data_IF_002077271441
#
_entry.id   IF_002077271441
#
_cell.length_a   1.000
_cell.length_b   1.000
_cell.length_c   1.000
_cell.angle_alpha   90.00
_cell.angle_beta   90.00
_cell.angle_gamma   90.00
#
_symmetry.space_group_name_H-M   'P 1'
#
loop_
_entity.id
_entity.type
_entity.pdbx_description
1 polymer ?
#
# COMPACT_ATOMS: atom_id res chain seq x y z
N UNK A 1 87.39 -16.18 45.35
CA UNK A 1 87.18 -15.11 44.18
C UNK A 1 86.02 -16.15 43.80
N UNK A 2 85.32 -17.32 43.75
CA UNK A 2 83.69 -17.73 43.83
C UNK A 2 82.46 -17.06 44.32
N UNK A 3 82.35 -15.49 45.20
CA UNK A 3 81.61 -15.24 46.03
C UNK A 3 81.22 -14.30 44.71
N UNK A 4 82.18 -13.70 43.82
CA UNK A 4 81.78 -12.24 43.35
C UNK A 4 80.75 -13.05 41.81
N UNK A 5 81.34 -14.28 41.64
CA UNK A 5 81.19 -14.63 40.13
C UNK A 5 79.47 -15.50 40.37
N UNK A 6 78.62 -15.77 41.35
CA UNK A 6 77.41 -16.36 42.44
C UNK A 6 76.74 -14.81 41.95
N UNK A 7 77.22 -13.91 42.51
CA UNK A 7 76.54 -12.72 42.24
C UNK A 7 76.75 -11.73 40.99
N UNK A 8 77.44 -11.98 40.16
CA UNK A 8 77.28 -11.20 38.83
C UNK A 8 76.48 -12.73 38.15
N UNK A 9 76.23 -14.04 38.80
CA UNK A 9 75.28 -14.86 37.64
C UNK A 9 73.61 -14.65 38.09
N UNK A 10 74.02 -14.19 39.49
CA UNK A 10 72.21 -14.13 40.10
C UNK A 10 71.87 -13.00 39.31
N UNK A 11 72.27 -11.67 39.42
CA UNK A 11 71.97 -10.22 39.06
C UNK A 11 71.93 -10.30 37.36
N UNK A 12 72.78 -10.68 36.42
CA UNK A 12 72.42 -11.68 35.53
C UNK A 12 71.02 -12.05 35.16
N UNK A 13 70.84 -13.63 35.65
CA UNK A 13 69.52 -14.12 35.47
C UNK A 13 68.24 -13.22 36.34
N UNK A 14 68.06 -12.13 37.10
CA UNK A 14 67.10 -11.51 37.42
C UNK A 14 67.21 -10.60 36.74
N UNK A 15 68.29 -9.78 36.01
CA UNK A 15 68.20 -8.94 34.68
C UNK A 15 67.18 -9.48 33.48
N UNK A 16 67.86 -10.66 32.94
CA UNK A 16 67.18 -11.67 31.93
C UNK A 16 65.67 -11.49 32.11
N UNK A 17 65.38 -12.23 33.37
CA UNK A 17 63.81 -12.74 33.94
C UNK A 17 63.16 -11.26 33.97
N UNK A 18 63.42 -10.02 34.34
CA UNK A 18 63.00 -9.08 34.37
C UNK A 18 62.65 -8.41 32.95
N UNK A 19 63.54 -7.93 32.04
CA UNK A 19 63.29 -8.37 30.37
C UNK A 19 62.57 -8.97 29.81
N UNK A 20 62.27 -10.05 30.19
CA UNK A 20 61.84 -11.45 29.93
C UNK A 20 60.08 -11.10 29.82
N UNK A 21 59.67 -10.78 30.95
CA UNK A 21 58.55 -10.11 32.07
C UNK A 21 58.33 -8.97 31.43
N UNK A 22 59.01 -8.03 31.08
CA UNK A 22 58.57 -6.74 30.12
C UNK A 22 58.71 -6.63 28.74
N UNK A 23 59.25 -7.93 28.39
CA UNK A 23 58.88 -8.19 26.65
C UNK A 23 57.47 -8.95 26.39
N UNK A 24 57.29 -9.81 27.56
CA UNK A 24 56.19 -11.01 27.01
C UNK A 24 55.05 -9.77 27.61
N UNK A 25 55.20 -8.58 28.90
CA UNK A 25 53.95 -8.02 28.78
C UNK A 25 53.77 -6.97 27.41
N UNK A 26 55.04 -6.23 27.11
CA UNK A 26 54.35 -5.82 25.90
C UNK A 26 53.94 -6.30 24.33
N UNK A 27 54.17 -7.69 24.42
CA UNK A 27 53.45 -8.34 23.13
C UNK A 27 52.17 -9.17 24.11
N UNK A 28 51.91 -9.18 24.80
CA UNK A 28 50.35 -9.38 25.47
C UNK A 28 49.47 -7.94 25.46
N UNK A 29 50.20 -6.75 25.52
CA UNK A 29 49.42 -5.53 25.05
C UNK A 29 48.95 -5.22 23.77
N UNK A 30 50.60 -5.55 22.63
CA UNK A 30 50.16 -5.76 21.18
C UNK A 30 48.91 -6.21 20.61
N UNK A 31 48.85 -7.47 21.19
CA UNK A 31 47.69 -8.95 20.85
C UNK A 31 46.87 -8.28 21.45
N UNK A 32 46.44 -7.80 22.65
CA UNK A 32 45.14 -7.10 22.90
C UNK A 32 44.50 -6.06 21.86
N UNK A 33 45.96 -5.42 22.13
CA UNK A 33 45.16 -3.93 20.89
C UNK A 33 44.94 -4.46 19.42
N UNK A 34 45.60 -5.73 18.88
CA UNK A 34 45.16 -6.22 17.57
C UNK A 34 43.99 -7.24 17.27
N UNK A 35 43.61 -7.65 18.47
CA UNK A 35 42.11 -7.97 18.75
C UNK A 35 41.29 -7.22 19.16
N UNK A 36 41.33 -6.02 19.44
CA UNK A 36 40.31 -5.07 19.69
C UNK A 36 40.42 -4.05 18.09
N UNK A 37 41.34 -4.14 17.51
CA UNK A 37 40.96 -3.61 15.92
C UNK A 37 40.61 -4.49 15.37
N UNK A 38 40.46 -5.81 14.93
CA UNK A 38 39.92 -6.64 14.37
C UNK A 38 38.37 -6.76 14.88
N UNK A 39 37.65 -6.87 16.01
CA UNK A 39 36.52 -7.04 16.39
C UNK A 39 36.36 -5.46 15.99
N UNK A 40 36.35 -4.42 16.19
CA UNK A 40 36.34 -2.98 16.23
C UNK A 40 35.68 -2.90 14.04
N UNK A 41 36.66 -3.30 13.30
CA UNK A 41 36.73 -3.83 12.07
C UNK A 41 35.80 -4.52 11.61
N UNK A 42 35.61 -5.41 12.42
CA UNK A 42 34.58 -6.72 11.92
C UNK A 42 32.80 -5.88 12.31
N UNK A 43 32.82 -5.22 13.11
CA UNK A 43 32.04 -4.21 14.08
C UNK A 43 31.11 -3.52 12.79
N UNK A 44 32.28 -2.28 12.25
CA UNK A 44 32.19 -1.23 11.55
C UNK A 44 31.97 -2.23 9.82
N UNK A 45 32.05 -2.78 9.54
CA UNK A 45 31.67 -4.06 8.63
C UNK A 45 30.46 -4.16 8.42
N UNK A 46 29.91 -4.93 9.55
CA UNK A 46 28.26 -5.41 10.12
C UNK A 46 27.68 -4.04 9.55
N UNK A 47 27.99 -3.08 10.62
CA UNK A 47 27.13 -2.01 10.52
C UNK A 47 26.99 -1.33 8.98
N UNK A 48 28.10 -1.23 8.30
CA UNK A 48 28.04 -0.97 6.88
C UNK A 48 26.96 -2.06 5.99
N UNK A 49 27.43 -2.94 6.73
CA UNK A 49 26.29 -4.28 5.54
C UNK A 49 24.90 -4.35 5.88
N UNK A 50 24.38 -3.95 7.14
CA UNK A 50 22.99 -3.77 8.22
C UNK A 50 22.61 -2.60 7.44
N UNK A 51 23.34 -1.43 7.44
CA UNK A 51 22.70 0.00 6.90
C UNK A 51 22.58 0.22 5.60
N UNK A 52 23.41 -0.75 4.55
CA UNK A 52 23.20 -1.36 2.87
C UNK A 52 21.20 -1.71 3.40
N UNK A 53 21.59 -2.93 3.68
CA UNK A 53 20.21 -3.77 3.45
C UNK A 53 19.04 -3.10 4.29
N UNK A 54 19.17 -1.98 5.43
CA UNK A 54 18.17 -1.33 5.82
C UNK A 54 17.70 -0.12 4.50
N UNK A 55 18.49 0.62 3.88
CA UNK A 55 18.66 1.26 3.00
C UNK A 55 17.74 1.42 1.89
N UNK A 56 18.20 -0.44 1.27
CA UNK A 56 17.38 -1.35 0.24
C UNK A 56 16.09 -1.71 0.62
N UNK A 57 15.72 -2.52 2.10
CA UNK A 57 14.74 -2.27 2.69
C UNK A 57 13.76 -1.02 1.97
N UNK A 58 14.40 -0.25 2.92
CA UNK A 58 13.71 0.98 2.70
C UNK A 58 13.30 1.54 1.34
N UNK A 59 14.25 1.53 0.30
CA UNK A 59 14.12 1.79 -1.26
C UNK A 59 12.88 0.94 -1.67
N UNK A 60 12.50 -0.33 -1.41
CA UNK A 60 11.23 -1.03 -1.57
C UNK A 60 10.20 -1.08 -0.77
N UNK A 61 10.41 -0.03 0.45
CA UNK A 61 9.29 0.60 0.97
C UNK A 61 9.11 1.95 1.39
N UNK A 62 9.59 2.32 0.08
CA UNK A 62 8.40 3.26 -0.54
C UNK A 62 6.68 2.94 -0.37
N UNK A 63 6.22 3.50 0.31
CA UNK A 63 4.87 3.68 -0.10
C UNK A 63 4.16 3.98 -1.32
N UNK A 64 4.35 2.89 -2.25
CA UNK A 64 3.95 2.97 -3.34
C UNK A 64 2.02 3.89 -3.22
N UNK A 65 2.12 4.66 -2.91
CA UNK A 65 0.76 5.67 -2.47
C UNK A 65 0.23 6.19 -3.86
N UNK A 66 1.20 6.03 -4.75
CA UNK A 66 0.85 5.99 -6.49
C UNK A 66 1.53 5.11 -6.75
N UNK A 67 1.61 3.71 -7.41
CA UNK A 67 0.96 3.03 -8.24
C UNK A 67 0.53 2.17 -8.89
N UNK A 68 -0.72 3.04 -9.29
CA UNK A 68 -1.33 2.60 -10.12
C UNK A 68 -0.88 1.43 -10.57
N UNK A 69 -1.68 0.07 -10.46
CA UNK A 69 -1.49 -1.26 -10.59
C UNK A 69 -1.13 -1.16 -11.76
N UNK A 70 -0.12 -1.67 -12.01
CA UNK A 70 0.99 -1.57 -13.90
C UNK A 70 1.01 -2.71 -14.36
N UNK A 71 -0.54 -3.26 -14.03
CA UNK A 71 -0.99 -4.17 -15.52
C UNK A 71 -0.61 -3.25 -16.69
N UNK A 72 0.46 -4.31 -17.17
CA UNK A 72 0.35 -3.94 -18.79
C UNK A 72 -0.85 -4.36 -19.48
N UNK A 73 -2.05 -3.76 -19.49
CA UNK A 73 -3.36 -3.82 -20.08
C UNK A 73 -3.30 -3.56 -21.45
N UNK A 74 -3.39 -4.24 -22.27
CA UNK A 74 -3.31 -3.38 -23.83
C UNK A 74 -4.91 -3.94 -23.98
N UNK A 75 -5.53 -2.78 -23.58
CA UNK A 75 -7.05 -2.73 -24.13
C UNK A 75 -6.98 -3.03 -25.99
N UNK A 76 -8.02 -3.92 -26.03
CA UNK A 76 -8.14 -4.63 -27.46
C UNK A 76 -9.40 -3.50 -28.40
N UNK A 77 -10.02 -3.20 -27.46
CA UNK A 77 -11.21 -2.10 -28.34
C UNK A 77 -11.91 -0.86 -27.46
N UNK A 78 -11.17 0.30 -27.46
CA UNK A 78 -11.34 1.40 -26.60
C UNK A 78 -11.51 0.99 -24.82
N UNK A 79 -10.68 2.08 -24.48
CA UNK A 79 -10.35 1.96 -23.13
C UNK A 79 -11.65 2.53 -22.03
N UNK A 80 -12.64 2.84 -22.49
CA UNK A 80 -14.19 3.18 -22.15
C UNK A 80 -14.89 2.11 -21.61
N UNK A 81 -15.05 1.14 -21.85
CA UNK A 81 -15.07 -0.45 -21.11
C UNK A 81 -14.49 -1.71 -20.41
N UNK A 82 -13.13 -0.77 -20.25
CA UNK A 82 -12.18 -0.98 -19.00
C UNK A 82 -12.70 -0.58 -17.57
N UNK A 83 -12.58 -2.09 -16.84
CA UNK A 83 -12.55 -1.63 -15.29
C UNK A 83 -11.98 -2.17 -14.20
N UNK A 84 -11.20 -1.60 -13.12
CA UNK A 84 -10.13 -2.24 -12.71
C UNK A 84 -11.12 -2.40 -10.95
N UNK A 85 -11.23 -3.62 -10.88
CA UNK A 85 -11.36 -4.68 -9.49
C UNK A 85 -10.25 -4.47 -8.80
N UNK A 86 -10.76 -4.71 -7.28
CA UNK A 86 -10.57 -4.52 -6.06
C UNK A 86 -11.15 -5.46 -5.11
N UNK A 87 -10.40 -6.00 -4.32
CA UNK A 87 -11.22 -6.63 -3.07
C UNK A 87 -10.23 -6.67 -1.90
N UNK A 88 -10.37 -6.92 -0.33
CA UNK A 88 -9.70 -6.48 0.63
C UNK A 88 -8.51 -7.96 0.65
N UNK A 89 -7.43 -7.00 0.08
CA UNK A 89 -6.16 -8.17 0.06
C UNK A 89 -5.40 -8.00 1.26
N UNK A 90 -4.95 -9.28 1.92
CA UNK A 90 -4.21 -8.87 3.47
C UNK A 90 -5.07 -8.90 5.26
N UNK A 91 -5.94 -8.31 5.19
CA UNK A 91 -6.75 -8.42 6.23
C UNK A 91 -7.12 -9.54 6.18
N UNK A 92 -8.06 -10.12 5.20
CA UNK A 92 -8.57 -11.62 5.27
C UNK A 92 -7.63 -12.75 4.52
N UNK A 93 -7.22 -13.47 4.75
CA UNK A 93 -6.33 -14.31 4.25
C UNK A 93 -7.27 -15.38 3.29
N UNK A 94 -8.29 -15.32 3.91
CA UNK A 94 -9.80 -16.30 3.30
C UNK A 94 -10.19 -15.65 1.46
N UNK A 95 -9.60 -14.33 1.33
CA UNK A 95 -10.46 -13.44 0.31
C UNK A 95 -9.33 -14.07 -0.91
N UNK A 96 -8.11 -13.97 -0.73
CA UNK A 96 -7.28 -14.87 -1.73
C UNK A 96 -7.25 -16.07 -2.05
N UNK A 97 -7.67 -17.12 -1.33
CA UNK A 97 -7.94 -18.24 -1.81
C UNK A 97 -9.44 -18.29 -2.60
N UNK A 98 -10.56 -17.46 -1.84
CA UNK A 98 -11.76 -17.19 -2.92
C UNK A 98 -11.87 -16.97 -3.93
N UNK A 99 -11.19 -15.93 -4.37
CA UNK A 99 -10.89 -15.13 -5.18
C UNK A 99 -9.81 -15.51 -6.28
N UNK A 100 -10.30 -16.50 -6.93
CA UNK A 100 -9.16 -17.23 -8.33
C UNK A 100 -9.97 -16.25 -9.92
N UNK A 101 -9.62 -16.55 -10.46
CA UNK A 101 -9.78 -15.88 -12.29
C UNK A 101 -10.86 -16.67 -12.44
N UNK A 102 -10.82 -17.76 -12.40
CA UNK A 102 -12.67 -18.33 -12.78
C UNK A 102 -13.59 -17.95 -11.84
N UNK A 103 -13.74 -17.29 -10.95
CA UNK A 103 -14.34 -17.38 -9.85
C UNK A 103 -15.02 -15.62 -10.39
N UNK A 104 -13.74 -15.06 -10.40
CA UNK A 104 -14.25 -13.43 -10.54
C UNK A 104 -14.34 -12.90 -12.18
N UNK A 105 -14.08 -13.98 -13.47
CA UNK A 105 -14.67 -14.12 -14.29
C UNK A 105 -16.39 -14.36 -14.15
N UNK A 106 -16.89 -15.49 -13.83
CA UNK A 106 -17.92 -16.07 -13.30
C UNK A 106 -18.89 -15.08 -12.69
N UNK A 107 -18.74 -13.72 -11.71
CA UNK A 107 -19.52 -12.80 -10.95
C UNK A 107 -19.30 -11.73 -12.16
N UNK A 108 -18.10 -11.67 -13.33
CA UNK A 108 -18.23 -10.67 -13.98
C UNK A 108 -19.36 -11.13 -15.14
N UNK A 109 -19.48 -12.00 -15.50
CA UNK A 109 -20.31 -12.96 -16.88
C UNK A 109 -21.55 -12.49 -16.40
N UNK A 110 -22.37 -12.22 -14.78
CA UNK A 110 -23.67 -11.92 -14.76
C UNK A 110 -23.78 -10.55 -15.65
N UNK A 111 -23.31 -9.78 -15.52
CA UNK A 111 -23.12 -8.04 -16.11
C UNK A 111 -22.99 -7.68 -17.27
N UNK A 112 -22.19 -8.76 -18.34
CA UNK A 112 -21.93 -8.81 -19.54
C UNK A 112 -20.54 -9.56 -19.85
N UNK A 113 -20.49 -9.33 -21.47
CA UNK A 113 -19.49 -10.29 -22.16
C UNK A 113 -17.96 -9.77 -21.61
N UNK A 114 -16.88 -10.97 -21.15
CA UNK A 114 -15.84 -10.48 -20.87
C UNK A 114 -14.59 -10.62 -22.05
N UNK A 115 -14.33 -9.50 -22.58
CA UNK A 115 -13.71 -10.15 -23.71
C UNK A 115 -11.68 -10.17 -23.38
N UNK A 116 -11.46 -9.46 -22.21
CA UNK A 116 -10.16 -9.66 -22.00
C UNK A 116 -10.11 -9.39 -19.98
N UNK A 117 -9.71 -9.99 -19.48
CA UNK A 117 -9.10 -10.26 -18.06
C UNK A 117 -7.84 -10.24 -17.71
N UNK A 118 -7.21 -9.84 -16.67
CA UNK A 118 -5.97 -9.50 -16.25
C UNK A 118 -6.04 -9.38 -14.58
N UNK A 119 -5.49 -10.72 -14.11
CA UNK A 119 -5.68 -10.32 -12.52
C UNK A 119 -3.97 -9.72 -11.82
N UNK A 120 -3.99 -8.61 -11.31
CA UNK A 120 -3.06 -7.87 -10.48
C UNK A 120 -2.21 -8.52 -9.75
N UNK A 121 -1.13 -7.82 -9.22
CA UNK A 121 -0.96 -8.35 -7.57
C UNK A 121 -1.57 -7.44 -6.48
N UNK A 122 -1.63 -8.14 -5.21
CA UNK A 122 -2.34 -7.51 -4.24
C UNK A 122 -3.77 -7.66 -3.87
N UNK A 123 -4.68 -8.52 -4.67
CA UNK A 123 -6.24 -8.96 -4.31
C UNK A 123 -6.81 -7.41 -5.36
N UNK A 124 -5.85 -7.26 -6.54
CA UNK A 124 -6.79 -6.51 -7.92
C UNK A 124 -6.41 -7.14 -9.32
N UNK A 125 -7.76 -6.86 -9.82
CA UNK A 125 -7.86 -7.18 -11.49
C UNK A 125 -8.21 -6.26 -12.33
N UNK A 126 -8.10 -6.33 -13.41
CA UNK A 126 -8.42 -5.64 -14.81
C UNK A 126 -9.62 -6.49 -15.59
N UNK A 127 -10.63 -5.97 -15.97
CA UNK A 127 -11.74 -6.55 -16.84
C UNK A 127 -12.29 -5.99 -17.87
N UNK A 128 -12.11 -6.10 -19.09
CA UNK A 128 -12.80 -5.32 -20.11
C UNK A 128 -13.92 -6.32 -20.98
N UNK A 129 -14.65 -5.27 -20.76
CA UNK A 129 -16.21 -6.12 -21.26
C UNK A 129 -16.25 -5.30 -22.85
N UNK A 130 -17.26 -6.01 -23.14
CA UNK A 130 -18.14 -5.93 -24.85
C UNK A 130 -18.49 -4.60 -25.22
N UNK A 131 -19.25 -4.29 -24.14
CA UNK A 131 -19.98 -2.73 -24.40
C UNK A 131 -19.69 -2.01 -22.73
N UNK A 132 -19.83 -0.79 -23.62
CA UNK A 132 -20.05 0.33 -22.07
C UNK A 132 -21.15 0.22 -21.28
N UNK A 133 -22.05 -0.10 -21.30
CA UNK A 133 -23.59 -0.63 -20.47
C UNK A 133 -22.84 -1.60 -19.81
N UNK A 134 -22.59 -2.96 -19.96
CA UNK A 134 -21.98 -4.35 -19.39
C UNK A 134 -21.26 -3.53 -18.27
N UNK A 135 -20.10 -2.55 -18.70
CA UNK A 135 -19.42 -2.57 -17.55
C UNK A 135 -19.99 -1.45 -16.37
N UNK A 136 -20.54 -0.48 -17.05
CA UNK A 136 -21.63 0.24 -15.98
C UNK A 136 -22.29 0.13 -14.97
N UNK A 137 -23.06 -1.43 -15.59
CA UNK A 137 -24.13 -2.20 -14.33
C UNK A 137 -23.21 -3.03 -13.56
N UNK A 138 -21.89 -3.71 -13.81
CA UNK A 138 -21.15 -4.31 -12.80
C UNK A 138 -20.70 -2.83 -11.80
N UNK A 139 -20.03 -1.86 -12.31
CA UNK A 139 -19.56 -0.65 -11.29
C UNK A 139 -21.04 -0.62 -10.70
N UNK A 140 -22.01 -0.24 -10.68
CA UNK A 140 -23.35 -0.03 -10.15
C UNK A 140 -23.76 -1.40 -9.11
N UNK A 141 -23.56 -2.24 -9.37
CA UNK A 141 -23.53 -3.56 -8.66
C UNK A 141 -22.73 -3.68 -7.84
N UNK A 142 -21.85 -3.29 -7.98
CA UNK A 142 -20.34 -3.14 -6.91
C UNK A 142 -20.72 -1.92 -5.88
N UNK A 143 -21.04 -0.93 -6.37
CA UNK A 143 -21.74 -0.16 -5.12
C UNK A 143 -22.49 -0.33 -4.27
N UNK A 144 -23.35 -1.45 -4.46
CA UNK A 144 -24.56 -1.67 -3.56
C UNK A 144 -24.13 -2.97 -2.92
N UNK A 145 -22.92 -3.76 -3.22
CA UNK A 145 -21.99 -4.62 -2.46
C UNK A 145 -22.44 -5.90 -3.40
N UNK A 146 -23.52 -5.86 -4.22
CA UNK A 146 -23.89 -7.25 -4.91
C UNK A 146 -23.38 -8.10 -5.71
N UNK A 147 -21.54 -7.83 -5.86
CA UNK A 147 -20.85 -8.32 -6.60
C UNK A 147 -19.53 -9.00 -5.99
N UNK A 148 -19.49 -10.73 -5.73
CA UNK A 148 -18.88 -11.13 -5.40
C UNK A 148 -19.17 -12.03 -4.35
N UNK A 149 -18.33 -12.41 -3.52
CA UNK A 149 -19.31 -12.88 -1.89
C UNK A 149 -19.75 -11.64 -0.86
N UNK A 150 -20.82 -12.17 -0.23
CA UNK A 150 -21.25 -11.09 0.95
C UNK A 150 -20.55 -10.92 1.43
N UNK A 151 -19.39 -11.74 2.03
CA UNK A 151 -18.56 -11.23 3.32
C UNK A 151 -17.43 -10.11 3.00
N UNK A 152 -17.04 -10.11 1.63
CA UNK A 152 -15.89 -9.59 0.80
C UNK A 152 -16.08 -9.01 -0.34
N UNK A 153 -17.30 -8.20 -0.45
CA UNK A 153 -17.33 -7.87 -1.62
C UNK A 153 -16.52 -7.31 -2.58
N UNK A 154 -16.97 -7.58 -3.88
CA UNK A 154 -15.68 -6.83 -4.98
C UNK A 154 -15.98 -5.25 -5.15
N UNK A 155 -15.02 -4.72 -5.09
CA UNK A 155 -14.78 -3.20 -5.58
C UNK A 155 -14.60 -2.86 -6.78
N UNK A 156 -15.33 -2.32 -7.78
CA UNK A 156 -15.32 -2.17 -9.22
C UNK A 156 -15.14 -0.24 -9.62
N UNK A 157 -14.57 0.11 -10.29
CA UNK A 157 -13.98 1.39 -10.37
C UNK A 157 -13.53 1.37 -12.43
N UNK A 158 -13.53 2.49 -12.68
CA UNK A 158 -13.41 2.65 -14.03
C UNK A 158 -11.66 2.75 -13.97
N UNK A 159 -10.93 2.25 -15.27
CA UNK A 159 -9.86 2.19 -14.77
C UNK A 159 -9.23 3.44 -16.04
N UNK A 160 -8.99 4.77 -14.82
CA UNK A 160 -8.53 5.86 -14.99
C UNK A 160 -7.77 6.45 -16.36
N UNK A 161 -8.11 7.09 -17.54
CA UNK A 161 -7.40 7.85 -18.74
C UNK A 161 -6.58 8.10 -18.04
N UNK A 162 -5.21 8.28 -18.26
CA UNK A 162 -4.07 8.83 -17.54
C UNK A 162 -4.26 10.65 -17.78
N UNK A 163 -4.61 11.44 -16.50
CA UNK A 163 -4.31 12.96 -16.82
C UNK A 163 -3.41 13.07 -17.79
N UNK A 164 -3.37 14.00 -18.93
CA UNK A 164 -3.32 15.23 -19.68
C UNK A 164 -4.63 15.71 -19.65
N UNK A 165 -5.04 16.70 -19.66
CA UNK A 165 -6.00 18.06 -20.05
C UNK A 165 -6.01 19.01 -18.76
N UNK A 166 -5.26 19.58 -18.06
CA UNK A 166 -5.27 20.59 -17.30
C UNK A 166 -5.51 21.48 -18.29
N UNK A 167 -7.02 21.86 -18.90
CA UNK A 167 -7.77 22.86 -19.44
C UNK A 167 -9.12 22.69 -19.26
N UNK A 168 -9.87 23.35 -17.99
CA UNK A 168 -11.05 23.93 -18.34
C UNK A 168 -11.11 24.91 -17.59
N UNK A 169 -11.74 25.92 -19.00
CA UNK A 169 -11.70 27.15 -19.04
C UNK A 169 -13.01 27.76 -18.38
N UNK A 170 -13.20 27.96 -17.57
CA UNK A 170 -13.71 29.00 -16.68
C UNK A 170 -14.82 30.19 -17.87
N UNK A 171 -15.17 29.29 -18.28
CA UNK A 171 -16.29 30.16 -19.76
C UNK A 171 -17.64 29.96 -19.86
N UNK A 172 -18.78 29.99 -19.19
CA UNK A 172 -19.99 30.23 -19.48
C UNK A 172 -20.75 30.91 -18.60
N UNK A 173 -20.56 32.47 -19.35
CA UNK A 173 -22.03 33.60 -19.50
C UNK A 173 -22.96 32.73 -20.22
N UNK A 174 -24.36 32.87 -18.76
CA UNK A 174 -25.46 32.91 -19.61
C UNK A 174 -26.06 33.68 -18.24
N UNK A 175 -26.36 35.03 -17.89
CA UNK A 175 -27.08 36.10 -17.26
C UNK A 175 -28.65 35.76 -17.94
N UNK A 176 -29.39 36.05 -17.10
CA UNK A 176 -30.75 36.12 -17.35
C UNK A 176 -31.96 35.53 -17.42
N UNK A 177 -33.47 35.32 -17.14
CA UNK A 177 -34.01 36.46 -16.62
C UNK A 177 -35.05 35.87 -15.17
N UNK A 178 -35.77 36.48 -14.62
CA UNK A 178 -36.34 36.29 -13.96
C UNK A 178 -37.96 36.73 -14.64
N UNK A 179 -38.62 35.77 -14.32
CA UNK A 179 -40.44 36.52 -14.34
C UNK A 179 -41.38 34.97 -13.61
N UNK A 180 -42.35 36.18 -13.05
CA UNK A 180 -42.88 35.44 -11.64
C UNK A 180 -44.50 35.09 -12.40
N UNK A 181 -45.21 34.18 -12.28
CA UNK A 181 -46.45 34.07 -12.38
C UNK A 181 -47.29 33.06 -11.32
N UNK A 182 -48.06 34.19 -10.44
CA UNK A 182 -49.21 33.11 -9.75
C UNK A 182 -50.26 32.74 -10.09
N UNK A 183 -50.71 31.43 -9.87
CA UNK A 183 -52.49 31.62 -10.17
C UNK A 183 -52.77 29.95 -9.05
N UNK A 184 -53.22 31.07 -7.80
CA UNK A 184 -54.29 31.35 -7.84
C UNK A 184 -55.22 29.96 -7.72
N UNK A 185 -55.53 28.71 -6.58
CA UNK A 185 -56.46 28.27 -6.42
C UNK A 185 -58.39 28.67 -6.17
N UNK A 186 -58.87 28.46 -7.26
CA UNK A 186 -60.03 28.69 -6.95
C UNK A 186 -61.15 28.16 -6.22
N UNK A 187 -62.46 28.55 -6.21
CA UNK A 187 -62.81 27.87 -4.99
C UNK A 187 -64.40 27.10 -5.01
N UNK A 188 -64.76 26.42 -3.86
CA UNK A 188 -66.20 26.08 -3.50
C UNK A 188 -67.14 24.83 -4.22
N UNK A 189 -68.66 24.62 -3.87
CA UNK A 189 -69.14 24.79 -2.35
C UNK A 189 -69.56 23.93 -1.55
N UNK A 190 -69.70 24.23 -0.23
CA UNK A 190 -71.03 24.47 0.60
C UNK A 190 -71.83 23.66 0.84
N UNK A 191 -72.59 22.78 1.93
CA UNK A 191 -73.39 23.20 3.14
C UNK A 191 -73.51 22.40 4.27
N UNK A 192 -72.89 23.30 5.61
CA UNK A 192 -73.63 23.09 6.49
C UNK A 192 -74.77 22.26 7.65
N UNK A 193 -74.70 21.71 8.34
CA UNK A 193 -75.65 21.83 9.62
C UNK A 193 -74.53 21.86 10.36
N UNK A 194 -75.11 22.54 11.52
CA UNK A 194 -74.77 22.79 13.00
C UNK A 194 -75.24 21.86 13.72
N UNK A 195 -75.12 21.32 14.98
CA UNK A 195 -75.63 21.61 16.48
C UNK A 195 -74.69 20.76 17.08
N UNK A 196 -74.43 21.96 18.23
CA UNK A 196 -74.10 22.04 19.40
C UNK A 196 -75.18 21.90 20.47
N UNK A 197 -74.71 20.74 21.20
CA UNK A 197 -75.78 20.29 23.09
C UNK A 197 -74.94 19.61 23.96
N UNK A 198 -75.24 20.98 24.81
CA UNK A 198 -74.84 20.21 26.24
C UNK A 198 -75.80 19.22 26.54
N UNK A 199 -75.19 18.11 27.53
CA UNK A 199 -76.23 17.82 28.77
C UNK A 199 -75.61 17.74 30.12
N UNK A 200 -75.64 18.41 31.23
CA UNK A 200 -75.73 18.10 32.75
C UNK A 200 -74.08 17.35 33.19
#
# INVERSE_FOLDING_TARGET
MESMDSSRKKLKEELEAREAAAMAMRKRQFEAVAKQQAADQIRRDWERHTEEMKWQAERKRKPTNDETDNINFKSTKSDQAVVRIKWAYGENFQANACYTESFLRTCLSEFGDVIAFVIGKRGSAIAEFSTYDEAKKAIKASEHGKVGLPSLPLQLSWLSKNNTDGITDSNNVKDKQVEKDKFIYEPTPSNKVWSISITL
#
